data_IF_938601218271
#
_entry.id   IF_938601218271
#
_cell.length_a   1.000
_cell.length_b   1.000
_cell.length_c   1.000
_cell.angle_alpha   90.00
_cell.angle_beta   90.00
_cell.angle_gamma   90.00
#
_symmetry.space_group_name_H-M   'P 1'
#
loop_
_entity.id
_entity.type
_entity.pdbx_description
1 polymer ?
#
# COMPACT_ATOMS: atom_id res chain seq x y z
N UNK A 1 3.69 7.76 -12.31
CA UNK A 1 5.07 7.26 -12.03
C UNK A 1 5.40 7.57 -13.35
N UNK A 2 7.17 8.18 -13.42
CA UNK A 2 7.75 8.71 -14.92
C UNK A 2 8.70 7.07 -14.53
N UNK A 3 8.87 6.91 -16.41
CA UNK A 3 9.35 5.44 -16.54
C UNK A 3 10.59 5.81 -16.22
N UNK A 4 11.44 6.64 -16.03
CA UNK A 4 13.18 7.18 -16.03
C UNK A 4 13.20 7.48 -14.33
N UNK A 5 12.19 8.36 -13.42
CA UNK A 5 12.52 8.84 -12.03
C UNK A 5 11.75 8.12 -11.08
N UNK A 6 10.38 7.03 -11.57
CA UNK A 6 9.40 6.28 -10.88
C UNK A 6 9.17 7.45 -10.16
N UNK A 7 8.42 7.03 -8.80
CA UNK A 7 7.73 8.28 -8.49
C UNK A 7 7.79 9.79 -8.32
N UNK A 8 6.85 10.67 -8.68
CA UNK A 8 7.59 11.84 -9.18
C UNK A 8 5.47 12.50 -8.20
N UNK A 9 6.46 13.43 -7.12
CA UNK A 9 5.51 13.95 -6.16
C UNK A 9 5.00 15.15 -5.96
N UNK A 10 3.66 15.41 -6.02
CA UNK A 10 3.48 17.12 -6.31
C UNK A 10 2.58 17.63 -4.52
N UNK A 11 2.88 18.51 -4.04
CA UNK A 11 2.30 18.91 -2.78
C UNK A 11 0.82 20.42 -3.58
N UNK A 12 -0.28 19.92 -3.27
CA UNK A 12 -0.97 20.72 -3.89
C UNK A 12 -1.38 22.29 -2.40
N UNK A 13 -1.00 23.13 -2.14
CA UNK A 13 -1.51 24.33 -1.48
C UNK A 13 -2.83 24.88 -1.34
N UNK A 14 -3.48 24.00 -1.19
CA UNK A 14 -4.81 24.24 -0.94
C UNK A 14 -4.98 25.51 -0.23
N UNK A 15 -5.74 26.64 -0.07
CA UNK A 15 -6.08 27.65 0.82
C UNK A 15 -6.91 27.16 1.88
N UNK A 16 -6.90 27.21 3.48
CA UNK A 16 -8.18 26.19 4.27
C UNK A 16 -9.32 27.53 4.30
N UNK A 17 -8.87 28.28 3.56
CA UNK A 17 -10.51 29.40 3.56
C UNK A 17 -10.42 28.57 2.33
N UNK A 18 -12.25 28.28 1.76
CA UNK A 18 -12.70 28.20 0.21
C UNK A 18 -12.81 29.54 -0.53
N UNK A 19 -13.04 30.57 0.67
CA UNK A 19 -13.24 31.78 -0.48
C UNK A 19 -11.97 32.78 -0.27
N UNK A 20 -10.68 32.25 -0.33
CA UNK A 20 -9.77 33.05 -0.78
C UNK A 20 -9.35 33.18 -1.53
N UNK A 21 -9.24 34.08 -2.22
CA UNK A 21 -8.17 34.46 -4.06
C UNK A 21 -7.38 34.09 -4.13
N UNK A 22 -6.25 33.42 -3.21
CA UNK A 22 -5.17 33.07 -3.49
C UNK A 22 -5.04 31.75 -4.39
N UNK A 23 -4.17 32.14 -5.43
CA UNK A 23 -4.11 30.36 -6.59
C UNK A 23 -3.75 29.40 -5.56
N UNK A 24 -4.28 28.33 -6.31
CA UNK A 24 -3.89 27.15 -5.81
C UNK A 24 -1.86 26.59 -6.22
N UNK A 25 -1.11 26.68 -5.40
CA UNK A 25 0.18 26.19 -5.77
C UNK A 25 0.67 24.65 -6.08
N UNK A 26 0.79 24.19 -6.94
CA UNK A 26 1.16 22.83 -7.18
C UNK A 26 2.89 22.72 -7.29
N UNK A 27 3.46 22.06 -6.43
CA UNK A 27 4.87 22.00 -6.26
C UNK A 27 5.53 20.83 -6.11
N UNK A 28 6.50 20.41 -7.02
CA UNK A 28 7.40 19.17 -7.20
C UNK A 28 7.89 18.86 -5.82
N UNK A 29 7.53 17.91 -5.24
CA UNK A 29 8.29 17.55 -3.65
C UNK A 29 9.36 16.71 -3.01
N UNK A 30 10.46 17.02 -2.98
CA UNK A 30 11.06 15.53 -2.36
C UNK A 30 10.53 15.52 -0.71
N UNK A 31 9.77 16.14 -0.44
CA UNK A 31 9.88 15.75 0.95
C UNK A 31 8.63 14.73 1.03
N UNK A 32 8.36 13.82 -0.07
CA UNK A 32 7.04 12.59 0.05
C UNK A 32 8.46 11.85 0.25
N UNK A 33 9.77 11.73 -0.55
CA UNK A 33 11.02 10.59 -0.26
C UNK A 33 11.26 9.98 1.06
N UNK A 34 10.58 10.70 2.40
CA UNK A 34 11.11 10.17 3.60
C UNK A 34 9.85 9.05 3.70
N UNK A 35 8.73 8.45 3.19
CA UNK A 35 8.29 7.63 3.21
C UNK A 35 8.03 6.84 1.69
N UNK A 36 7.96 7.43 0.57
CA UNK A 36 7.67 6.56 -0.62
C UNK A 36 9.55 6.37 -1.48
N UNK A 37 10.33 6.81 -0.76
CA UNK A 37 11.90 6.21 -1.10
C UNK A 37 11.93 5.43 0.02
N UNK A 38 11.36 4.99 1.10
CA UNK A 38 12.14 4.29 2.17
C UNK A 38 12.36 2.86 1.73
N UNK A 39 13.03 1.94 2.56
CA UNK A 39 13.41 0.56 2.45
C UNK A 39 12.18 -0.42 1.70
N UNK A 40 10.89 -0.27 2.62
CA UNK A 40 9.55 -0.68 1.91
C UNK A 40 9.97 -0.67 0.77
N UNK A 41 9.86 0.44 -0.23
CA UNK A 41 10.16 0.70 -1.39
C UNK A 41 11.40 0.36 -2.30
N UNK A 42 12.40 -0.33 -1.51
CA UNK A 42 13.43 -0.74 -1.81
C UNK A 42 14.11 0.19 -1.92
N UNK A 43 14.25 1.16 -1.46
CA UNK A 43 14.97 2.54 -1.61
C UNK A 43 14.81 3.31 -3.00
N UNK A 44 13.44 3.53 -3.57
CA UNK A 44 14.05 4.31 -4.82
C UNK A 44 12.23 4.46 -4.56
N UNK A 45 12.03 6.02 -5.41
CA UNK A 45 11.30 6.65 -5.31
C UNK A 45 9.55 5.56 -6.20
N UNK A 46 8.84 5.63 -5.20
CA UNK A 46 8.07 4.51 -5.21
C UNK A 46 6.97 4.67 -4.55
N UNK A 47 5.56 3.77 -5.00
CA UNK A 47 4.11 3.54 -5.03
C UNK A 47 4.28 3.30 -2.87
N UNK A 48 3.57 3.79 -2.09
CA UNK A 48 3.50 3.41 -0.29
C UNK A 48 1.92 3.35 -0.31
N UNK A 49 1.93 1.47 0.42
CA UNK A 49 0.86 0.63 0.46
C UNK A 49 1.77 -0.04 1.81
N UNK A 50 0.68 0.63 2.91
CA UNK A 50 1.29 -0.30 4.29
C UNK A 50 0.50 -0.66 5.03
N UNK A 51 0.32 -1.91 5.23
CA UNK A 51 -0.16 -2.14 6.35
C UNK A 51 -0.47 -1.57 7.97
N UNK A 52 -0.81 -0.97 8.32
CA UNK A 52 -0.91 -0.17 9.43
C UNK A 52 -2.29 -0.15 10.63
N UNK A 53 -1.78 -0.27 11.70
CA UNK A 53 -2.66 0.24 12.77
C UNK A 53 -2.71 2.21 12.82
N UNK A 54 -4.39 2.50 12.55
CA UNK A 54 -4.30 3.77 12.66
C UNK A 54 -4.53 4.16 13.82
N UNK A 55 -4.50 5.55 14.86
CA UNK A 55 -5.06 6.19 15.61
C UNK A 55 -6.20 7.15 15.09
N UNK A 56 -6.84 7.21 16.03
CA UNK A 56 -8.04 7.91 16.57
C UNK A 56 -7.89 9.09 14.97
N UNK A 57 -6.67 9.92 15.53
CA UNK A 57 -6.71 10.56 14.41
C UNK A 57 -6.17 10.56 13.15
N UNK A 58 -6.29 9.14 12.93
CA UNK A 58 -5.60 8.76 11.58
C UNK A 58 -4.24 8.42 11.14
N UNK A 59 -3.24 8.83 12.11
CA UNK A 59 -2.01 9.03 12.52
C UNK A 59 -1.55 7.08 12.57
N UNK A 60 -0.47 6.94 11.61
CA UNK A 60 0.01 5.52 12.31
C UNK A 60 0.51 4.97 13.48
N UNK A 61 -0.16 4.19 14.18
CA UNK A 61 0.88 3.87 15.57
C UNK A 61 1.47 2.79 15.10
N UNK A 62 1.23 1.66 14.60
CA UNK A 62 2.03 0.86 14.15
C UNK A 62 2.14 0.58 12.58
N UNK A 63 3.00 -0.47 11.90
CA UNK A 63 3.13 -0.41 10.86
C UNK A 63 3.72 -1.82 10.37
N UNK A 64 3.44 -2.72 9.61
CA UNK A 64 3.94 -4.15 9.35
C UNK A 64 4.95 -3.48 8.47
N UNK A 65 6.41 -4.49 9.06
CA UNK A 65 7.97 -3.50 8.32
C UNK A 65 7.94 -5.34 7.74
N UNK A 66 8.07 -4.99 6.49
CA UNK A 66 8.44 -6.11 5.61
C UNK A 66 9.98 -5.52 4.85
N UNK A 67 10.26 -6.28 3.61
CA UNK A 67 11.28 -6.01 2.43
C UNK A 67 10.29 -4.94 1.64
N UNK A 68 9.95 -5.33 0.58
CA UNK A 68 9.41 -4.62 -0.31
C UNK A 68 8.04 -5.22 -0.21
N UNK A 69 6.82 -4.02 -0.30
CA UNK A 69 5.46 -4.15 -0.14
C UNK A 69 4.78 -5.39 -1.19
N UNK A 70 4.12 -5.55 -1.25
CA UNK A 70 3.03 -6.82 -1.99
C UNK A 70 2.58 -7.84 -1.40
N UNK A 71 2.29 -9.18 -2.33
CA UNK A 71 1.59 -9.72 -2.11
C UNK A 71 1.75 -11.30 -1.02
N UNK A 72 3.15 -11.10 -1.04
CA UNK A 72 4.00 -12.06 0.39
C UNK A 72 4.09 -11.23 1.53
N UNK A 73 3.62 -10.53 2.25
CA UNK A 73 3.03 -9.98 3.17
C UNK A 73 1.92 -11.36 3.76
N UNK A 74 2.07 -11.35 5.14
CA UNK A 74 1.10 -12.44 5.97
C UNK A 74 0.31 -11.67 5.74
N UNK A 75 -1.29 -12.52 5.87
CA UNK A 75 -2.55 -12.11 5.50
C UNK A 75 -2.73 -11.94 7.27
N UNK A 76 -2.24 -12.00 8.43
CA UNK A 76 -2.19 -11.56 9.65
C UNK A 76 -2.11 -10.18 9.69
N UNK A 77 -1.26 -9.74 8.98
CA UNK A 77 -0.54 -8.28 9.58
C UNK A 77 -1.16 -7.68 8.04
N UNK A 78 -1.62 -8.15 6.96
CA UNK A 78 -2.47 -7.10 6.09
C UNK A 78 -3.37 -6.41 6.30
N UNK A 79 -4.20 -5.27 5.33
CA UNK A 79 -5.16 -4.74 5.41
C UNK A 79 -4.91 -3.79 6.39
N UNK A 80 -4.28 -3.57 7.25
CA UNK A 80 -4.36 -2.28 8.32
C UNK A 80 -4.41 -0.90 7.97
N UNK A 81 -5.62 -0.42 8.47
CA UNK A 81 -5.91 1.14 7.68
C UNK A 81 -6.77 0.84 6.95
N UNK A 82 -7.51 0.02 6.56
CA UNK A 82 -8.04 -0.29 5.26
C UNK A 82 -9.45 -1.29 5.62
N UNK A 83 -11.17 -0.75 5.30
CA UNK A 83 -11.89 -0.97 5.86
C UNK A 83 -12.37 -2.36 4.92
N UNK A 84 -12.52 -3.50 5.24
CA UNK A 84 -13.11 -4.50 4.83
C UNK A 84 -14.57 -5.30 4.95
N UNK A 85 -15.15 -5.79 3.86
CA UNK A 85 -16.90 -6.00 3.91
C UNK A 85 -16.94 -7.33 3.58
N UNK A 86 -17.87 -7.75 3.94
CA UNK A 86 -18.27 -8.76 3.51
C UNK A 86 -17.23 -10.74 4.15
N UNK A 87 -17.39 -11.32 3.59
CA UNK A 87 -17.46 -12.55 4.39
C UNK A 87 -16.06 -13.41 3.17
N UNK A 88 -14.99 -12.55 4.12
CA UNK A 88 -13.51 -13.34 3.26
C UNK A 88 -12.78 -14.45 3.69
N UNK A 89 -13.48 -15.25 5.27
CA UNK A 89 -12.79 -16.67 5.44
C UNK A 89 -11.40 -16.20 6.23
N UNK A 90 -10.52 -14.90 6.13
CA UNK A 90 -9.51 -14.72 6.70
C UNK A 90 -9.84 -14.26 9.00
N UNK A 91 -9.04 -14.77 9.20
CA UNK A 91 -9.74 -14.85 11.13
C UNK A 91 -8.92 -13.69 11.63
N UNK A 92 -7.94 -13.58 11.05
CA UNK A 92 -6.94 -12.56 11.41
C UNK A 92 -6.70 -11.62 10.77
N UNK A 93 -6.79 -10.61 10.65
CA UNK A 93 -5.91 -9.45 10.11
C UNK A 93 -6.31 -7.95 10.75
N UNK A 94 -5.11 -6.89 10.16
CA UNK A 94 -5.65 -5.67 10.74
C UNK A 94 -6.49 -4.53 9.94
N UNK A 95 -6.70 -4.88 9.46
CA UNK A 95 -8.18 -4.99 8.26
C UNK A 95 -9.65 -4.28 9.84
N UNK A 96 -10.11 -3.07 9.72
CA UNK A 96 -11.13 -2.55 10.33
C UNK A 96 -10.74 -2.33 12.02
N UNK A 97 -9.81 -2.10 11.77
CA UNK A 97 -8.82 -2.03 13.45
C UNK A 97 -8.39 -0.48 13.37
N UNK A 98 -8.43 0.00 14.97
CA UNK A 98 -7.78 1.19 14.99
C UNK A 98 -7.07 0.70 16.77
N UNK A 99 -5.98 1.52 16.57
CA UNK A 99 -4.98 1.54 17.77
C UNK A 99 -5.11 3.25 18.66
N UNK A 100 -5.38 2.73 20.33
CA UNK A 100 -4.48 3.62 20.99
C UNK A 100 -2.84 3.52 21.74
N UNK A 101 -2.66 4.48 21.80
CA UNK A 101 -0.92 4.40 22.45
C UNK A 101 -0.91 4.72 23.71
N UNK A 102 -0.53 4.05 24.78
CA UNK A 102 -0.50 4.30 26.00
C UNK A 102 0.72 4.03 26.36
N UNK A 103 1.35 4.30 27.79
CA UNK A 103 2.48 3.98 28.79
C UNK A 103 2.58 2.03 28.44
N UNK A 104 0.88 1.47 28.97
CA UNK A 104 1.26 0.23 29.03
C UNK A 104 1.24 -0.03 27.36
N UNK A 105 1.74 0.67 26.58
CA UNK A 105 1.72 -0.05 25.29
C UNK A 105 0.15 0.18 23.78
N UNK A 106 0.63 -0.02 22.88
CA UNK A 106 -0.88 -0.52 21.57
C UNK A 106 -1.43 -1.19 22.02
N UNK A 107 -2.77 -0.16 22.46
CA UNK A 107 -4.19 -0.88 22.59
C UNK A 107 -5.07 -1.48 21.19
N UNK A 108 -5.16 -2.44 20.46
CA UNK A 108 -6.16 -2.12 18.92
C UNK A 108 -7.35 -2.60 19.21
N UNK A 109 -8.24 -2.50 18.66
CA UNK A 109 -9.99 -2.81 18.72
C UNK A 109 -10.11 -2.36 17.45
N UNK A 110 -11.44 -3.24 17.38
CA UNK A 110 -12.35 -3.03 15.97
C UNK A 110 -12.72 -1.86 15.86
N UNK A 111 -13.30 -1.11 14.35
CA UNK A 111 -13.43 0.16 14.13
C UNK A 111 -14.98 -0.45 13.24
N UNK A 112 -15.76 -1.07 13.79
CA UNK A 112 -17.23 -1.24 12.26
C UNK A 112 -17.29 0.18 11.68
N UNK A 113 -18.16 -0.58 10.51
CA UNK A 113 -18.35 0.99 10.25
C UNK A 113 -19.35 1.61 10.85
N UNK A 114 -19.32 2.85 10.39
CA UNK A 114 -19.89 4.30 11.48
C UNK A 114 -19.33 4.64 12.77
N UNK A 115 -19.11 3.89 12.87
CA UNK A 115 -18.02 4.53 14.23
C UNK A 115 -16.67 5.21 14.33
N UNK A 116 -15.74 5.73 13.33
CA UNK A 116 -15.10 6.84 13.64
C UNK A 116 -14.72 7.28 11.82
N UNK A 117 -15.07 6.54 11.19
CA UNK A 117 -15.24 6.98 9.95
C UNK A 117 -17.29 7.63 9.19
N UNK A 118 -17.59 8.14 8.49
CA UNK A 118 -18.69 8.64 8.12
C UNK A 118 -18.63 7.40 6.98
N UNK A 119 -19.79 6.81 6.62
CA UNK A 119 -19.78 6.03 5.00
C UNK A 119 -20.62 6.58 4.30
N UNK A 120 -21.40 7.59 4.41
CA UNK A 120 -22.38 8.31 3.85
C UNK A 120 -21.41 9.14 3.06
N UNK A 121 -20.05 9.82 3.18
CA UNK A 121 -19.45 10.45 2.71
C UNK A 121 -18.49 9.69 1.25
N UNK A 122 -18.43 8.39 1.05
CA UNK A 122 -18.18 6.83 0.02
C UNK A 122 -19.24 6.72 -1.01
N UNK A 123 -18.40 6.55 -1.98
CA UNK A 123 -19.91 6.60 -3.25
C UNK A 123 -20.37 5.42 -3.19
N UNK A 124 -19.73 4.02 -2.20
CA UNK A 124 -20.12 3.03 -1.98
C UNK A 124 -19.85 2.41 -0.43
N UNK A 125 -20.80 2.03 0.17
CA UNK A 125 -20.30 1.19 1.37
C UNK A 125 -19.48 0.27 1.47
N UNK A 126 -19.42 -0.71 0.63
CA UNK A 126 -18.43 -1.78 0.36
C UNK A 126 -17.10 -1.67 0.02
N UNK A 127 -16.08 -2.10 0.32
CA UNK A 127 -15.20 -2.45 -0.01
C UNK A 127 -14.28 -3.89 0.57
N UNK A 128 -13.71 -4.67 -0.59
CA UNK A 128 -13.53 -5.57 -0.85
C UNK A 128 -12.32 -6.10 -0.90
N UNK A 129 -11.84 -7.41 -0.48
CA UNK A 129 -10.24 -7.98 0.03
C UNK A 129 -9.71 -8.16 -1.17
N UNK A 130 -10.87 -8.88 -2.43
CA UNK A 130 -10.07 -8.92 -4.07
C UNK A 130 -9.61 -7.28 -4.03
N UNK A 131 -10.24 -6.28 -4.16
CA UNK A 131 -9.78 -4.75 -4.94
C UNK A 131 -8.30 -4.81 -3.91
N UNK A 132 -8.33 -5.13 -2.66
CA UNK A 132 -7.17 -4.73 -1.99
C UNK A 132 -5.88 -5.49 -2.69
N UNK A 133 -6.16 -6.87 -2.70
CA UNK A 133 -5.56 -8.02 -2.86
C UNK A 133 -4.32 -7.42 -4.19
N UNK A 134 -5.33 -7.44 -5.09
CA UNK A 134 -4.81 -6.32 -6.58
C UNK A 134 -4.28 -5.52 -6.50
N UNK A 135 -4.98 -4.21 -5.71
CA UNK A 135 -3.79 -2.95 -5.90
C UNK A 135 -3.15 -3.69 -5.00
N UNK A 136 -2.06 -4.11 -3.49
CA UNK A 136 -1.32 -4.56 -3.11
C UNK A 136 0.01 -5.08 -4.20
N UNK A 137 -0.91 -6.30 -4.95
CA UNK A 137 -0.25 -6.88 -6.24
C UNK A 137 0.31 -5.95 -7.13
N UNK A 138 -0.17 -5.02 -7.69
CA UNK A 138 -0.06 -3.94 -8.79
C UNK A 138 0.70 -2.97 -8.05
N UNK A 139 0.74 -2.41 -6.69
CA UNK A 139 1.86 -1.51 -6.35
C UNK A 139 3.16 -2.12 -6.14
N UNK A 140 3.30 -3.65 -5.80
CA UNK A 140 4.32 -4.30 -5.34
C UNK A 140 5.30 -4.41 -6.55
N UNK A 141 4.09 -4.88 -7.72
CA UNK A 141 4.79 -5.25 -9.13
C UNK A 141 5.48 -3.51 -9.66
N UNK A 142 4.83 -2.36 -9.34
CA UNK A 142 5.73 -1.08 -9.84
C UNK A 142 6.57 -0.73 -8.99
N UNK A 143 6.83 -0.94 -7.65
CA UNK A 143 7.81 -0.72 -6.85
C UNK A 143 8.99 -1.70 -7.50
N UNK A 144 9.06 -2.82 -7.48
CA UNK A 144 9.82 -3.55 -8.12
C UNK A 144 10.54 -3.21 -9.61
N UNK A 145 9.34 -3.14 -10.70
CA UNK A 145 9.94 -2.24 -11.85
C UNK A 145 10.80 -1.38 -11.86
N UNK A 146 10.44 -0.17 -10.93
CA UNK A 146 10.91 0.80 -10.79
C UNK A 146 12.53 0.69 -10.03
N UNK A 147 12.74 -0.09 -9.07
CA UNK A 147 13.71 -0.64 -8.51
C UNK A 147 15.00 -0.96 -9.80
N UNK A 148 14.22 -2.35 -10.27
CA UNK A 148 14.72 -2.77 -11.62
C UNK A 148 15.44 -1.86 -12.13
N UNK A 149 14.76 -0.83 -12.54
CA UNK A 149 15.23 0.36 -13.44
C UNK A 149 16.35 1.33 -13.13
N UNK A 150 16.34 1.49 -12.05
CA UNK A 150 17.33 1.97 -11.05
C UNK A 150 19.07 1.21 -10.98
N UNK A 151 18.64 -0.22 -10.73
CA UNK A 151 19.91 -0.77 -10.44
C UNK A 151 20.34 -1.46 -11.64
N UNK A 152 19.80 -1.28 -12.91
CA UNK A 152 20.11 -1.94 -13.98
C UNK A 152 20.99 -0.86 -14.68
N UNK A 153 20.30 0.70 -14.69
CA UNK A 153 21.29 1.67 -14.84
C UNK A 153 22.16 2.04 -14.25
N UNK A 154 22.33 1.83 -12.56
CA UNK A 154 23.34 1.93 -11.95
C UNK A 154 24.73 0.73 -12.59
N UNK A 155 23.73 -0.48 -12.72
CA UNK A 155 25.07 -1.78 -13.26
C UNK A 155 25.66 -0.86 -14.90
N UNK A 156 24.64 -0.47 -15.70
CA UNK A 156 25.35 -0.10 -17.29
C UNK A 156 26.63 0.63 -17.04
N UNK A 157 25.93 2.07 -16.15
CA UNK A 157 27.43 2.80 -15.61
C UNK A 157 28.11 2.33 -15.19
N UNK A 158 28.34 1.11 -14.42
CA UNK A 158 29.43 0.25 -13.90
C UNK A 158 29.95 -0.69 -14.78
N UNK A 159 29.20 -1.08 -16.18
CA UNK A 159 29.77 -1.79 -17.31
C UNK A 159 29.53 -3.55 -16.90
N UNK A 160 28.37 -3.82 -15.92
CA UNK A 160 27.90 -5.05 -15.35
C UNK A 160 26.81 -5.20 -15.63
N UNK A 161 25.88 -5.00 -16.67
CA UNK A 161 24.60 -5.00 -16.29
C UNK A 161 23.65 -6.49 -16.34
N UNK A 162 24.66 -7.21 -17.34
CA UNK A 162 24.20 -8.29 -17.68
C UNK A 162 23.00 -9.32 -16.02
N UNK A 163 24.28 -9.61 -15.03
CA UNK A 163 23.77 -9.66 -14.10
C UNK A 163 22.66 -9.36 -13.44
N UNK A 164 22.58 -7.87 -13.07
CA UNK A 164 21.86 -7.06 -12.78
C UNK A 164 20.43 -7.46 -13.45
N UNK A 165 20.10 -7.86 -14.87
CA UNK A 165 19.27 -7.44 -15.68
C UNK A 165 18.50 -9.17 -15.62
N UNK A 166 19.35 -10.13 -15.60
CA UNK A 166 19.15 -11.11 -14.85
C UNK A 166 18.18 -11.36 -14.04
N UNK A 167 18.86 -10.67 -12.74
CA UNK A 167 18.26 -11.01 -11.64
C UNK A 167 16.91 -10.22 -11.47
N UNK A 168 16.86 -8.97 -11.85
CA UNK A 168 15.87 -8.51 -11.97
C UNK A 168 14.38 -8.85 -13.10
N UNK A 169 14.55 -9.66 -13.89
CA UNK A 169 13.91 -10.40 -14.80
C UNK A 169 13.26 -11.37 -14.43
N UNK A 170 14.13 -12.38 -13.42
CA UNK A 170 13.92 -13.53 -12.57
C UNK A 170 12.73 -12.97 -11.74
N UNK A 171 13.16 -11.62 -10.78
CA UNK A 171 12.22 -11.22 -9.99
C UNK A 171 11.14 -10.60 -9.97
N UNK A 172 10.59 -10.32 -11.47
CA UNK A 172 9.50 -9.74 -12.29
C UNK A 172 8.74 -10.83 -12.46
N UNK A 173 9.94 -11.75 -12.82
CA UNK A 173 8.56 -13.23 -13.43
C UNK A 173 8.00 -13.89 -12.40
N UNK A 174 8.93 -14.12 -11.27
CA UNK A 174 8.34 -14.66 -10.10
C UNK A 174 6.94 -14.36 -9.29
N UNK A 175 7.45 -12.53 -9.27
CA UNK A 175 6.31 -11.63 -8.69
C UNK A 175 5.08 -11.76 -9.15
N UNK A 176 5.04 -11.76 -11.03
CA UNK A 176 3.82 -12.10 -11.95
C UNK A 176 3.46 -13.39 -11.82
N UNK A 177 4.17 -14.37 -11.42
CA UNK A 177 3.55 -15.57 -11.31
C UNK A 177 2.65 -15.99 -9.57
N UNK A 178 2.70 -14.85 -8.88
CA UNK A 178 2.48 -14.99 -7.51
C UNK A 178 3.15 -16.06 -6.72
N UNK A 179 4.63 -16.48 -7.37
CA UNK A 179 5.19 -17.37 -6.65
C UNK A 179 5.71 -17.51 -5.03
N UNK A 180 5.38 -15.99 -4.53
CA UNK A 180 5.89 -15.74 -3.32
C UNK A 180 4.79 -14.90 -2.46
N UNK A 181 3.31 -15.93 -2.84
CA UNK A 181 2.48 -15.27 -2.38
C UNK A 181 2.10 -15.73 -0.75
N UNK A 182 1.69 -15.06 -0.15
CA UNK A 182 1.07 -15.36 1.25
C UNK A 182 0.24 -16.54 1.20
N UNK A 183 0.21 -17.68 1.89
CA UNK A 183 -0.45 -18.36 1.81
C UNK A 183 -2.16 -18.15 2.11
N UNK A 184 -3.25 -18.44 1.29
CA UNK A 184 -4.91 -18.34 1.46
C UNK A 184 -4.52 -19.39 2.78
N UNK A 185 -6.37 -19.11 3.83
CA UNK A 185 -7.10 -20.34 4.64
C UNK A 185 -7.45 -21.63 3.46
N UNK A 186 -7.51 -22.39 4.02
CA UNK A 186 -8.38 -23.75 3.60
C UNK A 186 -9.58 -23.41 2.97
N UNK A 187 -10.15 -23.20 1.78
CA UNK A 187 -11.26 -22.78 1.37
C UNK A 187 -11.20 -21.96 0.57
N UNK A 188 -10.03 -21.21 0.26
CA UNK A 188 -9.88 -19.56 -0.32
C UNK A 188 -10.26 -18.81 0.48
N UNK A 189 -10.41 -17.75 -0.29
CA UNK A 189 -10.64 -16.37 0.50
C UNK A 189 -12.50 -15.93 -0.66
N UNK A 190 -12.98 -15.72 0.59
CA UNK A 190 -14.57 -15.13 0.24
C UNK A 190 -13.59 -13.39 -0.08
N UNK A 191 -15.41 -12.48 -1.06
CA UNK A 191 -15.61 -11.40 -1.04
C UNK A 191 -16.95 -10.79 -0.63
N UNK A 192 -17.00 -9.64 -0.85
CA UNK A 192 -18.49 -9.04 -0.60
C UNK A 192 -19.61 -9.85 -1.48
N UNK A 193 -20.59 -9.77 -1.35
CA UNK A 193 -21.95 -10.25 -2.57
C UNK A 193 -22.22 -8.83 -3.64
N UNK A 194 -22.19 -8.12 -2.76
CA UNK A 194 -22.65 -7.28 -3.22
C UNK A 194 -21.63 -6.87 -4.94
N UNK A 195 -20.08 -6.71 -4.59
CA UNK A 195 -19.19 -6.61 -5.54
C UNK A 195 -18.81 -7.88 -6.21
N UNK A 196 -19.32 -9.01 -5.92
CA UNK A 196 -19.22 -10.26 -7.01
C UNK A 196 -20.06 -9.87 -7.63
N UNK A 197 -21.49 -9.33 -7.44
CA UNK A 197 -22.66 -9.31 -8.28
C UNK A 197 -22.31 -8.47 -9.77
N UNK A 198 -21.53 -6.97 -9.48
CA UNK A 198 -21.29 -6.47 -10.31
C UNK A 198 -20.03 -6.52 -11.25
N UNK A 199 -18.87 -7.41 -10.56
CA UNK A 199 -18.07 -7.89 -11.43
C UNK A 199 -18.40 -9.36 -12.48
#
# INVERSE_FOLDING_TARGET
IDPALGGIYYIFNIPRNPRASAPIRIERSTRCFNCHAEFENGRVPGLLLKSVVPGPGGGSLESFYGDITGHSIPLKDRFGGWHLTGKHGITEHWGNMVGTLSPAGLKKFANPPGRQFRWDTYPVATSDVLAHLLHEHQVGFVNRAIKATYDTRAALAAGDAQAMIAKHAAILTRYLLFADEAKFPVGGIGGDALLKKDF
#
